data_IF_717397669838
#
_entry.id   IF_717397669838
#
_cell.length_a   1.000
_cell.length_b   1.000
_cell.length_c   1.000
_cell.angle_alpha   90.00
_cell.angle_beta   90.00
_cell.angle_gamma   90.00
#
_symmetry.space_group_name_H-M   'P 1'
#
loop_
_entity.id
_entity.type
_entity.pdbx_description
1 polymer ?
#
# COMPACT_ATOMS: atom_id res chain seq x y z
N UNK A 1 -100.88 4.01 -22.35
CA UNK A 1 -99.38 4.81 -22.25
C UNK A 1 -98.89 3.79 -20.99
N UNK A 2 -97.57 4.27 -20.63
CA UNK A 2 -96.57 3.25 -21.22
C UNK A 2 -96.44 1.74 -20.41
N UNK A 3 -95.87 0.93 -21.44
CA UNK A 3 -93.73 0.51 -20.57
C UNK A 3 -93.70 -0.20 -19.19
N UNK A 4 -93.41 -1.16 -18.63
CA UNK A 4 -92.02 -2.00 -19.33
C UNK A 4 -92.10 -3.28 -18.61
N UNK A 5 -91.03 -3.99 -18.69
CA UNK A 5 -91.19 -5.56 -18.50
C UNK A 5 -90.72 -6.67 -17.42
N UNK A 6 -90.90 -7.64 -17.78
CA UNK A 6 -89.47 -8.48 -17.67
C UNK A 6 -89.72 -9.74 -17.83
N UNK A 7 -89.55 -11.08 -18.41
CA UNK A 7 -88.76 -12.05 -18.94
C UNK A 7 -87.29 -12.23 -18.93
N UNK A 8 -86.86 -12.87 -18.38
CA UNK A 8 -86.41 -14.46 -18.12
C UNK A 8 -85.13 -15.00 -17.44
N UNK A 9 -84.81 -16.03 -16.59
CA UNK A 9 -83.37 -16.82 -16.73
C UNK A 9 -83.04 -17.86 -17.76
N UNK A 10 -81.83 -18.01 -17.62
CA UNK A 10 -81.44 -19.26 -17.86
C UNK A 10 -80.11 -19.48 -18.90
N UNK A 11 -78.63 -19.47 -18.05
CA UNK A 11 -77.51 -19.63 -18.45
C UNK A 11 -76.85 -21.05 -19.85
N UNK A 12 -76.00 -20.34 -20.27
CA UNK A 12 -75.05 -21.27 -20.71
C UNK A 12 -74.85 -21.77 -22.24
N UNK A 13 -73.97 -21.55 -23.07
CA UNK A 13 -73.16 -23.01 -23.78
C UNK A 13 -71.65 -21.93 -23.80
N UNK A 14 -70.50 -22.94 -23.97
CA UNK A 14 -69.25 -22.56 -23.79
C UNK A 14 -69.39 -22.59 -25.29
N UNK A 15 -67.76 -22.04 -25.77
CA UNK A 15 -67.68 -22.08 -26.70
C UNK A 15 -65.95 -22.01 -26.42
N UNK A 16 -65.24 -23.04 -27.29
CA UNK A 16 -63.77 -22.81 -27.05
C UNK A 16 -62.96 -22.07 -28.69
N UNK A 17 -62.11 -21.19 -27.90
CA UNK A 17 -61.47 -20.79 -28.86
C UNK A 17 -60.03 -20.68 -28.68
N UNK A 18 -59.18 -21.30 -30.32
CA UNK A 18 -58.02 -21.45 -30.36
C UNK A 18 -57.70 -20.31 -30.90
N UNK A 19 -57.09 -19.76 -30.24
CA UNK A 19 -55.89 -18.61 -30.55
C UNK A 19 -54.42 -19.09 -30.82
N UNK A 20 -53.89 -19.18 -32.08
CA UNK A 20 -52.60 -19.33 -32.43
C UNK A 20 -52.17 -18.24 -31.84
N UNK A 21 -51.14 -18.50 -30.89
CA UNK A 21 -49.63 -17.37 -30.30
C UNK A 21 -48.45 -17.56 -31.26
N UNK A 22 -48.19 -16.48 -31.98
CA UNK A 22 -46.90 -16.72 -32.57
C UNK A 22 -45.85 -16.72 -31.31
N UNK A 23 -45.18 -17.35 -30.80
CA UNK A 23 -43.98 -17.07 -30.28
C UNK A 23 -42.89 -16.73 -30.56
N UNK A 24 -42.73 -15.37 -30.69
CA UNK A 24 -41.41 -14.95 -30.54
C UNK A 24 -40.86 -15.31 -29.44
N UNK A 25 -39.38 -15.47 -29.62
CA UNK A 25 -38.38 -15.98 -28.60
C UNK A 25 -38.42 -14.47 -28.09
N UNK A 26 -38.56 -14.11 -27.12
CA UNK A 26 -38.22 -13.17 -25.88
C UNK A 26 -37.02 -13.74 -26.10
N UNK A 27 -35.72 -13.05 -26.33
CA UNK A 27 -34.61 -12.82 -25.91
C UNK A 27 -34.82 -11.69 -25.23
N UNK A 28 -34.83 -11.97 -23.37
CA UNK A 28 -35.15 -11.19 -22.78
C UNK A 28 -33.25 -10.63 -22.59
N UNK A 29 -33.17 -9.43 -23.27
CA UNK A 29 -32.06 -8.64 -22.91
C UNK A 29 -31.59 -8.51 -21.40
N UNK A 30 -31.56 -8.79 -21.04
CA UNK A 30 -30.51 -9.31 -19.77
C UNK A 30 -30.04 -8.43 -19.51
N UNK A 31 -30.20 -7.26 -18.79
CA UNK A 31 -29.84 -5.66 -18.12
C UNK A 31 -28.90 -5.87 -17.42
N UNK A 32 -27.53 -5.21 -18.06
CA UNK A 32 -26.83 -5.77 -17.45
C UNK A 32 -26.53 -5.44 -16.13
N UNK A 33 -26.84 -5.95 -14.86
CA UNK A 33 -26.33 -6.10 -13.92
C UNK A 33 -24.92 -4.93 -13.26
N UNK A 34 -25.65 -3.77 -12.57
CA UNK A 34 -24.21 -2.96 -12.67
C UNK A 34 -23.21 -4.13 -11.95
N UNK A 35 -22.37 -3.87 -12.39
CA UNK A 35 -20.93 -5.07 -11.66
C UNK A 35 -20.55 -4.45 -10.80
N UNK A 36 -20.93 -4.55 -9.48
CA UNK A 36 -20.72 -4.07 -8.37
C UNK A 36 -19.06 -4.66 -7.95
N UNK A 37 -18.12 -3.96 -7.65
CA UNK A 37 -16.57 -4.56 -7.04
C UNK A 37 -16.46 -5.24 -6.51
N UNK A 38 -17.90 -6.04 -5.94
CA UNK A 38 -17.82 -7.37 -5.64
C UNK A 38 -17.69 -8.61 -5.94
N UNK A 39 -17.17 -9.70 -6.37
CA UNK A 39 -17.05 -10.65 -7.48
C UNK A 39 -15.90 -10.35 -8.63
N UNK A 40 -15.37 -9.43 -8.60
CA UNK A 40 -14.33 -9.57 -9.55
C UNK A 40 -12.84 -10.14 -8.68
N UNK A 41 -12.30 -11.21 -9.49
CA UNK A 41 -10.93 -11.25 -8.86
C UNK A 41 -9.87 -10.44 -8.13
N UNK A 42 -9.19 -10.28 -7.59
CA UNK A 42 -8.05 -10.18 -7.02
C UNK A 42 -6.69 -10.21 -8.23
N UNK A 43 -6.97 -11.15 -9.13
CA UNK A 43 -5.70 -11.26 -9.84
C UNK A 43 -5.47 -10.15 -10.34
N UNK A 44 -5.60 -8.64 -10.95
CA UNK A 44 -5.55 -7.35 -11.19
C UNK A 44 -4.87 -6.72 -10.11
N UNK A 45 -4.78 -6.44 -9.23
CA UNK A 45 -4.79 -6.05 -7.32
C UNK A 45 -3.26 -6.87 -7.71
N UNK A 46 -3.35 -7.98 -7.06
CA UNK A 46 -2.38 -8.68 -6.87
C UNK A 46 -1.07 -8.75 -7.92
N UNK A 47 -1.45 -8.64 -9.52
CA UNK A 47 -0.34 -8.36 -10.38
C UNK A 47 0.34 -6.77 -10.37
N UNK A 48 -0.62 -5.90 -9.66
CA UNK A 48 0.04 -4.59 -9.50
C UNK A 48 1.08 -4.74 -8.15
N UNK A 49 0.19 -4.87 -6.96
CA UNK A 49 1.47 -5.63 -6.23
C UNK A 49 2.57 -5.90 -6.45
N UNK A 50 2.32 -7.60 -7.08
CA UNK A 50 4.01 -7.81 -7.88
C UNK A 50 4.58 -6.79 -8.19
N UNK A 51 4.25 -6.31 -9.24
CA UNK A 51 4.59 -5.11 -10.41
C UNK A 51 5.22 -4.20 -8.89
N UNK A 52 4.77 -3.65 -8.13
CA UNK A 52 5.43 -2.70 -7.50
C UNK A 52 6.88 -3.33 -6.70
N UNK A 53 6.42 -4.34 -6.01
CA UNK A 53 7.71 -5.10 -5.27
C UNK A 53 9.24 -4.99 -6.69
N UNK A 54 8.66 -5.27 -7.80
CA UNK A 54 9.77 -4.86 -8.53
C UNK A 54 10.73 -3.77 -9.19
N UNK A 55 9.30 -3.08 -9.01
CA UNK A 55 9.63 -1.49 -9.25
C UNK A 55 10.71 -0.98 -7.68
N UNK A 56 10.45 -1.48 -6.72
CA UNK A 56 10.86 -0.80 -5.82
C UNK A 56 12.25 -1.24 -5.34
N UNK A 57 12.63 -2.54 -6.06
CA UNK A 57 13.95 -3.67 -5.87
C UNK A 57 15.14 -2.94 -7.22
N UNK A 58 14.20 -2.46 -8.38
CA UNK A 58 14.67 -2.13 -9.59
C UNK A 58 14.98 -0.49 -9.87
N UNK A 59 14.44 0.07 -9.16
CA UNK A 59 14.67 1.47 -9.00
C UNK A 59 15.36 1.87 -8.21
N UNK A 60 16.32 2.69 -8.47
CA UNK A 60 17.53 3.48 -7.76
C UNK A 60 16.72 4.94 -6.49
N UNK A 61 17.24 4.93 -5.53
CA UNK A 61 16.72 5.67 -4.61
C UNK A 61 15.39 5.18 -3.66
N UNK A 62 14.74 4.01 -3.98
CA UNK A 62 13.70 3.39 -3.32
C UNK A 62 14.33 2.83 -1.82
N UNK A 63 14.81 3.87 -0.57
CA UNK A 63 15.10 3.44 0.69
C UNK A 63 13.69 3.09 1.14
N UNK A 64 13.78 2.39 2.75
CA UNK A 64 12.62 1.75 2.75
C UNK A 64 11.81 2.65 3.58
N UNK A 65 11.93 4.13 3.77
CA UNK A 65 10.84 5.04 3.94
C UNK A 65 9.93 5.68 2.59
N UNK A 66 10.74 5.68 1.66
CA UNK A 66 10.78 5.70 -0.01
C UNK A 66 9.62 5.02 -0.41
N UNK A 67 9.76 3.52 -0.19
CA UNK A 67 9.22 2.47 -0.46
C UNK A 67 8.00 1.45 0.26
N UNK A 68 7.56 2.56 1.50
CA UNK A 68 6.77 3.01 2.24
C UNK A 68 5.63 4.53 1.97
N UNK A 69 6.33 4.82 1.46
CA UNK A 69 5.37 5.84 0.80
C UNK A 69 4.84 5.50 -0.39
N UNK A 70 5.37 5.24 -1.14
CA UNK A 70 5.56 4.34 -2.62
C UNK A 70 3.97 3.51 -2.72
N UNK A 71 4.31 2.52 -1.97
CA UNK A 71 3.00 1.67 -1.44
C UNK A 71 1.67 1.94 -0.87
N UNK A 72 2.09 2.94 0.27
CA UNK A 72 0.73 3.93 0.47
C UNK A 72 -0.15 4.34 0.02
N UNK A 73 0.54 4.92 -1.20
CA UNK A 73 -0.28 5.73 -2.10
C UNK A 73 -0.84 4.72 -3.43
N UNK A 74 -0.15 3.95 -3.64
CA UNK A 74 -0.53 3.30 -4.89
C UNK A 74 -1.17 2.19 -4.06
N UNK A 75 -1.51 2.12 -2.89
CA UNK A 75 -2.63 1.21 -2.19
C UNK A 75 -4.05 2.27 -2.24
N UNK A 76 -3.95 3.19 -1.41
CA UNK A 76 -4.91 4.15 -1.46
C UNK A 76 -5.25 4.92 -2.84
N UNK A 77 -4.45 4.25 -3.83
CA UNK A 77 -4.87 4.23 -5.60
C UNK A 77 -5.78 3.53 -5.86
N UNK A 78 -5.87 2.10 -5.37
CA UNK A 78 -6.20 1.11 -5.74
C UNK A 78 -7.65 0.88 -5.15
N UNK A 79 -7.84 1.48 -3.77
CA UNK A 79 -8.96 1.56 -3.02
C UNK A 79 -10.25 2.65 -3.97
N UNK A 80 -9.47 3.82 -3.97
CA UNK A 80 -10.57 5.06 -4.19
C UNK A 80 -10.51 4.45 -5.93
N UNK A 81 -10.21 4.04 -6.39
CA UNK A 81 -10.56 3.48 -8.07
C UNK A 81 -11.44 2.52 -7.99
N UNK A 82 -11.91 1.81 -6.85
CA UNK A 82 -13.14 0.91 -6.94
C UNK A 82 -14.02 1.26 -5.57
N UNK A 83 -14.15 1.76 -4.60
CA UNK A 83 -14.70 2.43 -3.70
C UNK A 83 -16.22 2.61 -4.10
N UNK A 84 -16.12 3.06 -5.01
CA UNK A 84 -17.68 3.44 -5.29
C UNK A 84 -18.86 2.55 -6.11
N UNK A 85 -17.99 1.56 -6.50
CA UNK A 85 -18.50 0.08 -6.43
C UNK A 85 -18.76 -0.84 -5.37
N UNK A 86 -18.50 -0.47 -4.42
CA UNK A 86 -18.31 -1.22 -3.10
C UNK A 86 -19.08 -0.97 -1.68
N UNK A 87 -20.75 -1.20 -2.30
CA UNK A 87 -21.67 -0.30 -1.59
C UNK A 87 -21.63 -0.29 -0.05
N UNK A 88 -20.73 -1.28 0.75
CA UNK A 88 -20.46 -1.68 2.02
C UNK A 88 -18.89 -0.88 2.00
N UNK A 89 -18.99 -0.26 1.63
CA UNK A 89 -17.53 0.77 1.63
C UNK A 89 -17.26 2.29 1.78
N UNK A 90 -16.76 2.54 2.00
CA UNK A 90 -16.66 4.48 1.91
C UNK A 90 -15.44 5.26 1.01
N UNK A 91 -15.66 5.72 0.77
CA UNK A 91 -14.08 6.56 0.01
C UNK A 91 -13.36 7.36 1.67
N UNK A 92 -11.77 7.02 1.26
CA UNK A 92 -11.35 8.04 2.49
C UNK A 92 -10.95 9.28 2.31
N UNK A 93 -11.46 9.79 1.12
CA UNK A 93 -11.59 11.26 1.36
C UNK A 93 -12.29 11.28 2.42
N UNK A 94 -12.04 12.97 2.87
CA UNK A 94 -12.34 13.74 3.70
C UNK A 94 -12.24 12.70 5.60
N UNK A 95 -11.66 11.46 5.38
CA UNK A 95 -10.85 10.73 6.42
C UNK A 95 -9.29 10.77 6.90
N UNK A 96 -8.85 11.02 5.56
CA UNK A 96 -6.96 11.21 5.81
C UNK A 96 -6.94 12.78 5.69
N UNK A 97 -5.52 12.90 6.53
CA UNK A 97 -5.12 14.21 6.38
C UNK A 97 -5.06 14.90 4.95
N UNK A 98 -5.89 16.72 5.10
CA UNK A 98 -5.63 17.30 3.73
C UNK A 98 -6.19 16.38 3.21
N UNK A 99 -6.74 15.11 2.53
CA UNK A 99 -7.28 15.03 1.71
C UNK A 99 -8.88 15.42 1.92
N UNK A 100 -9.67 16.29 0.99
CA UNK A 100 -11.09 16.65 1.09
C UNK A 100 -11.95 16.20 0.08
N UNK A 101 -11.64 15.83 -1.03
CA UNK A 101 -12.07 15.25 -1.73
C UNK A 101 -11.18 14.91 -3.11
N UNK A 102 -12.21 13.97 -3.86
CA UNK A 102 -11.56 12.95 -4.97
C UNK A 102 -12.49 12.88 -6.42
N UNK A 103 -12.54 12.77 -7.22
CA UNK A 103 -13.08 12.20 -8.43
C UNK A 103 -13.95 11.69 -8.33
N UNK A 104 -15.77 12.06 -8.67
CA UNK A 104 -16.68 11.25 -8.58
C UNK A 104 -17.13 10.43 -9.97
N UNK A 105 -17.69 9.45 -9.91
CA UNK A 105 -18.02 8.56 -10.93
C UNK A 105 -19.17 9.50 -11.60
N UNK A 106 -19.41 9.34 -12.61
CA UNK A 106 -20.95 9.83 -13.10
C UNK A 106 -22.07 9.63 -12.61
N UNK A 107 -23.25 10.21 -12.60
CA UNK A 107 -24.24 9.26 -12.06
C UNK A 107 -25.13 8.64 -13.08
N UNK A 108 -25.66 7.41 -12.66
CA UNK A 108 -26.29 6.78 -13.59
C UNK A 108 -25.80 6.20 -14.48
N UNK A 109 -24.36 6.19 -14.57
CA UNK A 109 -23.46 5.42 -15.90
C UNK A 109 -22.77 4.09 -15.44
N UNK A 110 -22.64 3.07 -15.87
CA UNK A 110 -22.12 2.00 -15.85
C UNK A 110 -20.14 2.17 -15.95
N UNK A 111 -19.33 1.49 -14.54
CA UNK A 111 -18.50 1.55 -14.88
C UNK A 111 -18.37 0.12 -14.77
N UNK A 112 -16.42 -0.22 -14.97
CA UNK A 112 -16.00 -1.76 -14.79
C UNK A 112 -14.76 -1.18 -13.82
N UNK A 113 -14.79 -1.70 -12.50
CA UNK A 113 -13.81 -1.51 -11.15
C UNK A 113 -12.63 -2.25 -11.86
N UNK A 114 -13.05 -3.21 -12.19
CA UNK A 114 -11.48 -3.71 -12.68
C UNK A 114 -10.53 -3.26 -13.75
N UNK A 115 -11.11 -2.04 -14.27
CA UNK A 115 -10.56 -1.78 -15.52
C UNK A 115 -10.21 -0.05 -14.98
N UNK A 116 -11.04 0.62 -14.21
CA UNK A 116 -10.55 1.27 -13.11
C UNK A 116 -9.27 1.56 -12.18
N UNK A 117 -9.38 0.05 -11.85
CA UNK A 117 -8.19 -0.21 -10.75
C UNK A 117 -6.62 -0.44 -11.95
N UNK A 118 -7.01 -1.28 -12.82
CA UNK A 118 -6.11 -1.24 -13.60
C UNK A 118 -5.34 -0.06 -14.28
N UNK A 119 -5.86 1.32 -14.73
CA UNK A 119 -5.62 2.48 -15.59
C UNK A 119 -4.93 3.44 -14.45
N UNK A 120 -5.27 3.20 -13.00
CA UNK A 120 -5.28 3.44 -11.87
C UNK A 120 -3.70 3.54 -11.51
N UNK A 121 -3.48 2.02 -11.62
CA UNK A 121 -2.26 1.33 -11.12
C UNK A 121 -1.48 2.16 -11.95
N UNK A 122 -1.28 1.71 -12.95
CA UNK A 122 -0.49 2.26 -14.51
C UNK A 122 -0.20 3.87 -14.19
N UNK A 123 -1.15 4.22 -14.13
CA UNK A 123 -0.93 5.83 -14.01
C UNK A 123 0.07 6.13 -12.56
N UNK A 124 -0.39 5.92 -11.27
CA UNK A 124 -0.11 5.97 -10.12
C UNK A 124 1.77 5.44 -10.41
N UNK A 125 1.55 4.23 -10.33
CA UNK A 125 2.95 3.83 -10.51
C UNK A 125 3.87 4.75 -11.53
N UNK A 126 3.18 5.07 -12.80
CA UNK A 126 4.74 5.77 -13.32
C UNK A 126 5.07 7.43 -12.72
N UNK A 127 3.87 7.42 -12.08
CA UNK A 127 4.33 8.92 -11.67
C UNK A 127 5.16 8.43 -9.97
N UNK A 128 5.00 7.53 -9.11
CA UNK A 128 6.03 7.03 -7.95
C UNK A 128 6.77 7.30 -8.38
N UNK A 129 7.16 6.18 -9.54
CA UNK A 129 8.49 5.61 -9.91
C UNK A 129 8.85 6.58 -11.53
N UNK A 130 8.77 7.66 -11.48
CA UNK A 130 9.09 8.62 -12.38
C UNK A 130 10.93 7.85 -13.24
N UNK A 131 11.79 7.89 -12.13
CA UNK A 131 13.24 7.45 -12.57
C UNK A 131 13.27 5.94 -12.65
N UNK A 132 12.14 5.04 -12.75
CA UNK A 132 12.41 3.78 -12.99
C UNK A 132 13.13 3.80 -14.89
N UNK A 133 13.34 2.82 -14.71
CA UNK A 133 14.32 1.98 -16.56
C UNK A 133 13.09 2.36 -17.46
N UNK A 134 13.15 2.43 -18.75
CA UNK A 134 12.43 2.45 -19.61
C UNK A 134 11.76 1.08 -20.03
N UNK A 135 12.78 -0.45 -19.41
CA UNK A 135 12.01 -1.24 -19.67
C UNK A 135 10.83 -1.24 -18.61
N UNK A 136 10.92 -1.18 -17.58
CA UNK A 136 10.27 -0.75 -15.79
C UNK A 136 9.56 -0.19 -16.92
N UNK A 137 9.17 1.01 -17.41
CA UNK A 137 7.86 1.77 -17.94
C UNK A 137 7.07 0.77 -18.59
N UNK A 138 8.12 0.33 -19.63
CA UNK A 138 7.24 -1.20 -20.70
C UNK A 138 6.28 -1.68 -20.40
N UNK A 139 7.07 -2.44 -18.84
CA UNK A 139 6.44 -3.67 -17.66
C UNK A 139 4.98 -2.91 -17.42
N UNK A 140 4.84 -2.05 -17.13
CA UNK A 140 3.73 -0.84 -16.74
C UNK A 140 2.63 -1.13 -17.83
N UNK A 141 2.64 -0.58 -19.07
CA UNK A 141 2.03 -0.33 -20.51
C UNK A 141 1.56 -1.97 -20.31
N UNK A 142 2.38 -2.56 -20.88
CA UNK A 142 2.22 -4.03 -20.97
C UNK A 142 1.29 -4.84 -20.21
N UNK A 143 1.83 -4.58 -19.08
CA UNK A 143 0.62 -4.84 -17.56
C UNK A 143 -0.80 -4.76 -17.56
N UNK A 144 -0.77 -3.12 -17.86
CA UNK A 144 -1.97 -2.78 -18.14
C UNK A 144 -2.53 -2.58 -19.30
N UNK A 145 -2.21 -3.17 -20.28
CA UNK A 145 -2.86 -3.81 -21.81
C UNK A 145 -3.60 -5.18 -21.65
N UNK A 146 -2.26 -6.16 -20.74
CA UNK A 146 -2.98 -7.50 -20.94
C UNK A 146 -4.30 -7.10 -19.51
N UNK A 147 -4.46 -6.53 -18.78
CA UNK A 147 -5.42 -6.75 -17.91
C UNK A 147 -6.99 -6.02 -18.86
N UNK A 148 -6.59 -4.94 -19.33
CA UNK A 148 -7.76 -4.30 -20.18
C UNK A 148 -8.30 -5.33 -21.20
N UNK A 149 -7.37 -5.98 -22.02
CA UNK A 149 -8.04 -7.00 -23.23
C UNK A 149 -8.51 -8.04 -22.64
N UNK A 150 -7.86 -8.50 -21.16
CA UNK A 150 -8.95 -9.71 -20.63
C UNK A 150 -10.14 -9.23 -20.34
N UNK A 151 -10.38 -7.82 -19.74
CA UNK A 151 -11.73 -7.96 -19.01
C UNK A 151 -12.54 -7.43 -20.62
N UNK A 152 -12.18 -6.74 -21.53
CA UNK A 152 -12.23 -6.55 -22.82
C UNK A 152 -13.23 -7.83 -23.87
N UNK A 153 -12.38 -8.64 -23.26
CA UNK A 153 -12.56 -10.19 -24.25
C UNK A 153 -13.56 -11.11 -23.37
N UNK A 154 -13.12 -11.19 -21.89
CA UNK A 154 -14.15 -12.26 -21.10
C UNK A 154 -15.49 -11.61 -20.91
N UNK A 155 -15.78 -10.20 -20.96
CA UNK A 155 -17.19 -9.28 -20.40
C UNK A 155 -17.99 -8.99 -21.01
N UNK A 156 -17.37 -9.14 -22.51
CA UNK A 156 -17.90 -8.14 -23.85
C UNK A 156 -18.27 -6.95 -23.48
N UNK A 157 -17.77 -6.99 -23.10
CA UNK A 157 -17.97 -4.86 -22.73
C UNK A 157 -17.51 -3.98 -23.81
N UNK A 158 -19.12 -2.62 -24.07
CA UNK A 158 -18.81 -1.60 -24.75
C UNK A 158 -17.33 -0.73 -24.09
N UNK A 159 -16.83 -0.13 -25.33
CA UNK A 159 -15.71 0.51 -25.62
C UNK A 159 -16.25 1.99 -24.85
N UNK A 160 -17.62 2.19 -25.07
CA UNK A 160 -17.77 3.60 -23.92
C UNK A 160 -17.79 3.08 -22.31
N UNK A 161 -18.23 2.33 -21.81
CA UNK A 161 -17.44 1.55 -20.45
C UNK A 161 -16.11 1.50 -20.25
N UNK A 162 -15.36 0.84 -21.31
CA UNK A 162 -14.06 0.38 -21.35
C UNK A 162 -13.18 2.06 -20.81
N UNK A 163 -13.80 3.15 -21.68
CA UNK A 163 -13.03 4.42 -21.84
C UNK A 163 -13.12 4.71 -20.36
N UNK A 164 -14.73 5.05 -20.78
CA UNK A 164 -15.34 5.58 -18.65
C UNK A 164 -14.38 4.94 -17.45
N UNK A 165 -14.33 3.45 -17.80
CA UNK A 165 -13.63 3.28 -16.69
C UNK A 165 -12.38 3.61 -16.38
N UNK A 166 -11.50 3.38 -17.22
CA UNK A 166 -10.24 3.99 -17.87
C UNK A 166 -9.75 5.47 -16.90
N UNK A 167 -10.57 6.18 -17.87
CA UNK A 167 -10.48 7.19 -17.61
C UNK A 167 -10.73 8.21 -16.16
N UNK A 168 -12.25 7.12 -14.93
CA UNK A 168 -12.15 7.27 -14.05
C UNK A 168 -10.62 7.31 -13.15
N UNK A 169 -9.87 5.76 -13.26
CA UNK A 169 -8.91 5.30 -12.87
C UNK A 169 -7.59 6.12 -12.62
N UNK A 170 -7.33 6.78 -13.89
CA UNK A 170 -6.72 7.60 -14.51
C UNK A 170 -6.98 9.19 -13.65
N UNK A 171 -8.28 9.63 -13.75
CA UNK A 171 -8.66 10.50 -12.52
C UNK A 171 -8.47 10.59 -11.48
N UNK A 172 -8.50 9.36 -10.72
CA UNK A 172 -8.32 9.25 -9.26
C UNK A 172 -6.56 9.32 -9.09
N UNK A 173 -5.73 8.55 -9.59
CA UNK A 173 -4.63 8.55 -9.95
C UNK A 173 -3.71 9.62 -9.53
N UNK A 174 -4.35 10.74 -10.75
CA UNK A 174 -4.11 11.90 -10.49
C UNK A 174 -4.32 12.62 -9.34
N UNK A 175 -4.95 12.53 -8.86
CA UNK A 175 -5.26 13.21 -7.72
C UNK A 175 -5.10 13.18 -6.65
N UNK A 176 -4.72 11.30 -6.32
CA UNK A 176 -3.94 11.36 -4.88
C UNK A 176 -2.22 11.44 -5.76
N UNK A 177 -1.97 11.79 -6.98
CA UNK A 177 -0.31 11.91 -6.98
C UNK A 177 -0.29 13.36 -6.69
N UNK A 178 -1.01 14.30 -6.90
CA UNK A 178 -1.23 15.94 -6.54
C UNK A 178 -1.32 16.42 -5.62
N UNK A 179 -2.19 15.12 -4.41
CA UNK A 179 -2.27 15.39 -2.92
C UNK A 179 -0.84 14.81 -2.24
N UNK A 180 -0.52 14.14 -3.04
CA UNK A 180 0.83 13.08 -2.47
C UNK A 180 2.23 14.66 -2.12
N UNK A 181 2.36 15.24 -3.25
CA UNK A 181 3.35 16.06 -3.57
C UNK A 181 3.43 17.22 -2.23
N UNK A 182 2.24 17.17 -1.19
CA UNK A 182 2.41 18.42 -0.54
C UNK A 182 2.78 17.46 0.69
N UNK A 183 2.90 16.38 0.73
CA UNK A 183 3.48 15.55 2.01
C UNK A 183 4.77 15.79 2.41
N UNK A 184 5.36 16.34 1.53
CA UNK A 184 6.92 16.61 2.10
C UNK A 184 7.82 15.60 1.80
N UNK A 185 7.26 14.31 1.44
CA UNK A 185 8.13 13.20 0.95
C UNK A 185 8.30 13.13 -0.30
N UNK A 186 7.83 14.11 -1.14
CA UNK A 186 7.87 13.63 -2.53
C UNK A 186 9.27 14.13 -2.78
N UNK A 187 9.54 13.69 -3.62
CA UNK A 187 10.86 13.53 -4.67
C UNK A 187 12.19 13.02 -3.56
N UNK A 188 11.21 12.11 -2.34
CA UNK A 188 12.56 11.68 -1.23
C UNK A 188 13.72 10.52 -2.06
N UNK A 189 13.00 9.73 -2.84
CA UNK A 189 14.08 9.04 -3.59
C UNK A 189 15.63 10.00 -4.04
N UNK A 190 15.39 10.90 -4.49
CA UNK A 190 16.27 11.94 -5.03
C UNK A 190 17.11 12.69 -3.79
N UNK A 191 17.05 12.36 -2.70
CA UNK A 191 17.37 13.13 -1.43
C UNK A 191 17.46 12.28 -0.32
N UNK A 192 18.13 10.78 -0.32
CA UNK A 192 18.00 9.84 0.39
C UNK A 192 19.23 9.73 1.73
N UNK A 193 20.41 11.01 1.30
CA UNK A 193 21.35 11.17 1.73
C UNK A 193 22.32 13.02 1.92
N UNK A 194 20.76 13.42 2.13
CA UNK A 194 20.97 15.37 2.54
C UNK A 194 22.54 15.79 3.54
N UNK A 195 23.31 16.52 2.43
CA UNK A 195 24.83 16.79 2.81
C UNK A 195 24.68 17.69 4.02
N UNK A 196 23.04 18.28 4.49
CA UNK A 196 22.91 19.48 5.23
C UNK A 196 22.88 18.79 6.80
N UNK A 197 22.82 17.61 6.47
CA UNK A 197 22.25 16.97 8.11
C UNK A 197 23.18 16.63 9.20
N UNK A 198 23.65 17.46 9.83
CA UNK A 198 24.64 16.79 11.06
C UNK A 198 24.13 16.28 11.73
N UNK A 199 24.42 15.37 12.13
CA UNK A 199 23.91 14.62 13.66
C UNK A 199 25.07 15.05 15.24
N UNK A 200 24.11 15.21 15.78
CA UNK A 200 24.45 15.41 17.08
C UNK A 200 25.92 15.20 17.98
N UNK A 201 26.51 15.72 18.02
CA UNK A 201 27.64 15.40 18.62
C UNK A 201 27.69 14.96 20.57
N UNK A 202 27.83 13.80 21.19
CA UNK A 202 27.72 13.43 22.49
C UNK A 202 27.76 12.29 22.78
N UNK A 203 28.02 11.51 24.21
CA UNK A 203 27.71 10.34 24.43
C UNK A 203 26.55 9.70 24.21
N UNK A 204 26.53 8.23 23.56
CA UNK A 204 25.29 7.59 22.82
C UNK A 204 24.42 8.19 21.96
N UNK A 205 25.37 9.68 21.33
CA UNK A 205 24.54 9.99 19.76
C UNK A 205 25.43 8.90 18.58
N UNK A 206 24.33 9.08 17.76
CA UNK A 206 24.65 8.14 16.70
C UNK A 206 25.78 8.96 15.90
N UNK A 207 26.74 7.83 15.08
CA UNK A 207 28.14 7.78 14.60
C UNK A 207 27.64 7.34 13.23
N UNK A 208 28.05 7.56 12.09
CA UNK A 208 28.15 6.91 10.94
C UNK A 208 29.77 5.87 11.27
N UNK A 209 28.43 4.39 10.37
CA UNK A 209 29.22 3.46 10.89
C UNK A 209 30.06 2.62 9.74
N UNK A 210 29.55 3.63 8.30
CA UNK A 210 30.35 3.51 7.05
C UNK A 210 30.76 5.14 7.07
N UNK A 211 31.93 4.91 6.28
CA UNK A 211 33.14 6.06 5.81
C UNK A 211 32.01 6.87 4.34
N UNK A 212 32.44 8.08 4.24
CA UNK A 212 32.45 8.82 3.41
C UNK A 212 30.21 9.06 3.06
N UNK A 213 30.28 9.57 2.01
CA UNK A 213 29.30 9.92 1.38
C UNK A 213 27.91 9.15 1.35
N UNK A 214 28.31 7.53 1.31
CA UNK A 214 27.71 6.07 1.31
C UNK A 214 27.00 5.93 3.17
N UNK A 215 27.91 6.81 3.70
CA UNK A 215 27.40 6.67 5.26
C UNK A 215 26.85 7.45 5.71
N UNK A 216 26.14 8.88 5.08
CA UNK A 216 25.25 9.79 5.77
C UNK A 216 24.25 9.39 6.49
N UNK A 217 23.70 10.10 7.09
CA UNK A 217 22.26 9.88 7.52
C UNK A 217 20.87 9.64 6.50
N UNK A 218 20.63 8.63 6.62
CA UNK A 218 19.14 8.02 5.70
C UNK A 218 18.62 8.64 6.20
N UNK A 219 17.47 9.70 5.01
CA UNK A 219 16.19 10.19 5.36
C UNK A 219 16.19 11.30 6.90
N UNK A 220 17.09 11.95 6.91
CA UNK A 220 16.78 12.35 8.62
C UNK A 220 15.86 13.48 8.80
N UNK A 221 15.29 14.00 7.92
CA UNK A 221 13.69 14.75 7.77
C UNK A 221 12.65 14.12 7.66
N UNK A 222 12.50 12.87 7.62
CA UNK A 222 11.42 11.80 6.83
C UNK A 222 10.29 11.79 8.19
N UNK A 223 10.48 12.22 9.52
CA UNK A 223 9.85 12.32 10.35
C UNK A 223 8.87 13.42 10.23
N UNK A 224 8.92 14.44 9.22
CA UNK A 224 8.42 16.24 9.25
C UNK A 224 7.49 15.80 7.63
N UNK A 225 7.20 14.60 7.44
CA UNK A 225 6.31 14.28 5.84
C UNK A 225 4.73 14.35 6.86
N UNK A 226 3.75 15.02 6.25
CA UNK A 226 2.27 14.40 6.69
C UNK A 226 2.11 12.67 6.89
N UNK A 227 1.62 12.47 8.18
CA UNK A 227 1.48 11.50 7.73
C UNK A 227 -0.02 11.27 7.01
N UNK A 228 -0.61 9.89 6.96
CA UNK A 228 -2.07 9.40 6.30
C UNK A 228 -3.16 9.98 7.66
N UNK A 229 -2.98 9.04 8.54
CA UNK A 229 -4.22 9.83 9.67
C UNK A 229 -3.24 10.94 10.64
N UNK A 230 -4.01 12.02 10.44
CA UNK A 230 -3.55 13.20 11.38
C UNK A 230 -3.23 13.16 12.97
N UNK A 231 -4.11 11.99 13.52
CA UNK A 231 -3.42 11.15 15.01
C UNK A 231 -2.09 10.82 15.19
N UNK A 232 -2.02 10.11 13.90
CA UNK A 232 -0.39 9.49 13.49
C UNK A 232 0.78 10.69 13.95
N UNK A 233 0.33 11.73 13.43
CA UNK A 233 1.44 12.67 13.68
C UNK A 233 1.88 13.36 14.89
N UNK A 234 0.73 13.62 15.73
CA UNK A 234 0.57 13.89 17.42
C UNK A 234 1.48 13.21 18.40
N UNK A 235 1.68 11.61 18.10
CA UNK A 235 2.23 10.47 18.48
C UNK A 235 3.73 11.14 19.26
N UNK A 236 4.13 10.84 20.38
CA UNK A 236 5.47 11.16 21.56
C UNK A 236 6.32 10.35 20.89
N UNK A 237 7.55 10.49 20.51
CA UNK A 237 8.18 9.47 20.31
C UNK A 237 9.05 8.96 21.62
N UNK A 238 8.87 7.75 22.04
CA UNK A 238 9.04 6.64 22.94
C UNK A 238 10.97 6.96 23.72
N UNK A 239 10.74 7.52 24.62
CA UNK A 239 12.32 7.65 24.60
C UNK A 239 13.25 6.30 25.13
N UNK A 240 14.66 6.21 24.48
CA UNK A 240 15.26 5.29 24.70
C UNK A 240 15.81 5.17 26.34
N UNK A 241 16.52 3.81 26.40
CA UNK A 241 17.81 3.83 27.94
C UNK A 241 18.28 5.04 28.10
N UNK A 242 18.33 5.58 29.13
CA UNK A 242 19.45 6.37 29.25
C UNK A 242 20.86 5.74 28.80
N UNK A 243 21.78 6.71 28.08
CA UNK A 243 22.98 6.19 28.11
C UNK A 243 23.83 5.62 29.13
N UNK A 244 24.22 4.45 29.29
CA UNK A 244 26.06 4.41 30.55
C UNK A 244 26.40 3.38 30.05
N UNK A 245 27.65 3.16 31.08
CA UNK A 245 28.77 2.23 30.27
C UNK A 245 29.41 1.75 31.60
N UNK A 246 28.62 1.82 32.54
CA UNK A 246 29.13 1.01 33.50
C UNK A 246 28.44 -0.17 33.49
N UNK A 247 28.99 -1.28 33.93
CA UNK A 247 28.49 -2.73 33.75
C UNK A 247 26.81 -2.87 34.28
N UNK A 248 26.44 -2.29 35.29
CA UNK A 248 25.66 -1.92 36.05
C UNK A 248 24.26 -1.23 35.70
N UNK A 249 24.70 -0.25 34.45
CA UNK A 249 23.76 0.26 33.74
C UNK A 249 22.72 -0.47 32.57
N UNK A 250 21.24 -0.45 33.08
CA UNK A 250 20.43 -0.53 32.06
C UNK A 250 20.85 -1.18 30.34
N UNK A 251 21.57 0.40 30.03
CA UNK A 251 22.23 0.64 28.47
C UNK A 251 23.39 -0.73 28.25
N UNK A 252 24.09 -0.86 29.43
CA UNK A 252 25.57 -1.78 29.02
C UNK A 252 24.65 -3.50 28.92
N UNK A 253 23.60 -3.68 30.07
CA UNK A 253 23.31 -5.15 30.14
C UNK A 253 22.37 -5.56 28.83
N UNK A 254 21.72 -4.43 28.45
CA UNK A 254 21.02 -4.67 26.56
C UNK A 254 22.43 -4.83 25.59
N UNK A 255 23.44 -4.26 25.36
CA UNK A 255 24.63 -4.02 24.79
C UNK A 255 25.74 -5.47 24.85
N UNK A 256 25.47 -5.72 25.83
CA UNK A 256 26.30 -7.23 26.87
C UNK A 256 24.97 -8.57 25.77
N UNK A 257 23.70 -8.32 25.78
CA UNK A 257 22.87 -8.79 25.30
C UNK A 257 22.88 -9.23 24.10
N UNK A 258 23.29 -7.92 23.29
CA UNK A 258 23.76 -8.11 21.50
C UNK A 258 24.78 -8.94 21.36
N UNK A 259 25.71 -8.38 22.13
CA UNK A 259 27.12 -8.84 22.08
C UNK A 259 26.87 -10.14 22.22
N UNK A 260 26.51 -10.72 22.97
CA UNK A 260 26.25 -12.12 23.47
C UNK A 260 25.88 -13.05 22.49
N UNK A 261 24.48 -12.62 22.18
CA UNK A 261 23.74 -13.38 20.91
C UNK A 261 24.63 -13.32 20.38
N UNK A 262 24.83 -12.09 19.45
CA UNK A 262 26.02 -12.06 18.35
C UNK A 262 27.47 -12.98 18.24
N UNK A 263 27.71 -13.65 19.39
CA UNK A 263 29.22 -14.38 19.05
C UNK A 263 28.62 -16.09 19.11
N UNK A 264 27.18 -16.08 20.24
CA UNK A 264 26.60 -17.42 19.83
C UNK A 264 25.43 -17.73 19.42
N UNK A 265 25.39 -17.31 17.73
CA UNK A 265 24.11 -17.43 17.09
C UNK A 265 24.06 -18.90 16.74
N UNK A 266 22.91 -19.40 17.00
CA UNK A 266 22.61 -20.83 16.07
C UNK A 266 22.35 -20.16 14.04
N UNK A 267 22.55 -21.17 13.21
CA UNK A 267 21.83 -21.36 12.07
C UNK A 267 20.64 -20.68 12.02
N UNK A 268 19.85 -21.49 12.29
CA UNK A 268 18.68 -20.84 12.39
C UNK A 268 18.51 -19.18 12.92
N UNK A 269 18.81 -19.21 13.91
CA UNK A 269 19.18 -17.34 14.20
C UNK A 269 19.34 -16.72 13.20
N UNK A 270 20.89 -16.98 12.74
CA UNK A 270 21.29 -16.57 11.28
C UNK A 270 20.45 -16.60 9.91
N UNK A 271 19.52 -17.68 9.95
CA UNK A 271 18.59 -17.83 8.90
C UNK A 271 17.70 -16.76 9.05
N UNK A 272 16.97 -16.22 10.30
CA UNK A 272 15.58 -15.52 10.49
C UNK A 272 16.41 -14.50 10.29
N UNK A 273 17.43 -14.21 10.53
CA UNK A 273 18.29 -12.71 10.60
C UNK A 273 18.43 -12.15 8.98
N UNK A 274 18.56 -13.39 8.06
CA UNK A 274 18.78 -12.76 6.61
C UNK A 274 18.08 -13.23 5.97
N UNK A 275 16.67 -13.65 6.81
CA UNK A 275 15.22 -13.60 6.12
C UNK A 275 14.68 -12.24 6.09
N UNK A 276 14.47 -11.31 7.14
CA UNK A 276 14.03 -10.59 7.64
C UNK A 276 15.32 -8.72 7.38
N UNK A 277 16.45 -9.27 6.57
CA UNK A 277 17.31 -8.43 6.36
C UNK A 277 17.50 -7.13 5.44
N UNK A 278 16.49 -7.49 4.75
CA UNK A 278 15.64 -6.50 3.81
C UNK A 278 16.12 -5.23 3.03
N UNK A 279 17.47 -5.31 2.74
CA UNK A 279 18.77 -4.20 2.47
C UNK A 279 18.48 -3.66 1.83
N UNK A 280 19.31 -2.62 1.16
CA UNK A 280 19.52 -1.64 -0.16
C UNK A 280 19.21 -2.98 -1.08
N UNK A 281 18.45 -2.68 -1.96
CA UNK A 281 18.41 -3.58 -3.22
C UNK A 281 17.61 -5.13 -3.51
N UNK A 282 16.89 -5.05 -2.54
CA UNK A 282 15.71 -6.18 -1.82
C UNK A 282 14.96 -4.78 -2.42
N UNK A 283 13.30 -5.74 -2.18
CA UNK A 283 11.70 -4.98 -1.48
C UNK A 283 11.74 -4.30 -0.67
N UNK A 284 13.01 -4.31 0.45
CA UNK A 284 13.11 -3.53 1.30
C UNK A 284 11.94 -4.04 2.61
N UNK A 285 11.63 -3.40 4.16
CA UNK A 285 10.90 -4.05 5.14
C UNK A 285 9.35 -3.60 4.40
N UNK A 286 8.94 -2.43 4.16
CA UNK A 286 7.76 -2.66 3.57
C UNK A 286 7.47 -3.25 2.08
N UNK A 287 8.21 -3.46 1.53
CA UNK A 287 7.74 -4.38 0.55
C UNK A 287 7.70 -6.03 0.89
N UNK A 288 8.45 -6.17 1.83
CA UNK A 288 7.78 -7.46 2.36
C UNK A 288 6.82 -8.06 3.29
N UNK A 289 6.29 -6.43 3.75
CA UNK A 289 4.83 -6.70 4.19
C UNK A 289 3.62 -6.58 3.37
N UNK A 290 3.85 -5.91 2.03
CA UNK A 290 3.59 -5.76 1.21
C UNK A 290 3.02 -7.26 0.43
N UNK A 291 4.20 -8.04 0.14
CA UNK A 291 4.11 -9.06 -0.36
C UNK A 291 3.28 -10.36 0.95
N UNK A 292 3.79 -10.30 1.92
CA UNK A 292 2.67 -11.13 2.99
C UNK A 292 1.01 -10.89 2.95
N UNK A 293 0.97 -9.04 2.81
CA UNK A 293 -0.12 -8.97 2.25
C UNK A 293 -1.02 -10.01 1.02
N UNK A 294 -0.30 -9.59 -0.50
CA UNK A 294 -0.28 -10.47 -1.15
C UNK A 294 -0.72 -12.08 -1.18
N UNK A 295 0.29 -12.33 -0.22
CA UNK A 295 0.46 -14.01 -0.15
C UNK A 295 -1.11 -14.19 0.47
N UNK A 296 -1.31 -13.59 1.57
CA UNK A 296 -2.77 -14.24 2.14
C UNK A 296 -3.98 -14.06 1.60
N UNK A 297 -4.05 -12.69 0.75
CA UNK A 297 -5.13 -12.60 -0.31
C UNK A 297 -5.58 -13.99 -1.14
N UNK A 298 -4.05 -13.83 -1.78
CA UNK A 298 -4.13 -14.94 -2.70
C UNK A 298 -4.04 -16.51 -2.02
N UNK A 299 -3.84 -16.63 -0.70
CA UNK A 299 -4.41 -17.85 -0.05
C UNK A 299 -5.61 -17.91 0.59
N UNK A 300 -6.99 -16.68 0.54
CA UNK A 300 -7.92 -16.67 0.84
C UNK A 300 -8.71 -16.08 -0.32
N UNK A 301 -8.44 -16.26 -1.31
CA UNK A 301 -9.27 -15.91 -3.12
C UNK A 301 -9.88 -15.04 -2.52
N UNK A 302 -9.50 -13.75 -2.47
CA UNK A 302 -9.99 -12.30 -1.91
C UNK A 302 -10.30 -12.02 -3.31
N UNK A 303 -11.63 -11.06 -3.50
CA UNK A 303 -12.05 -10.34 -4.25
C UNK A 303 -11.36 -9.54 -4.24
N UNK A 304 -11.40 -8.39 -5.57
CA UNK A 304 -11.11 -6.95 -5.88
C UNK A 304 -11.45 -5.76 -4.57
N UNK A 305 -12.38 -5.71 -4.14
CA UNK A 305 -12.75 -5.27 -3.31
C UNK A 305 -12.26 -5.44 -1.83
N UNK A 306 -12.07 -6.35 -1.68
CA UNK A 306 -11.52 -6.97 -0.31
C UNK A 306 -9.74 -6.94 -1.00
N UNK A 307 -9.23 -6.77 -1.50
CA UNK A 307 -8.04 -6.35 -2.06
C UNK A 307 -7.37 -5.46 -2.16
N UNK A 308 -8.25 -4.39 -2.71
CA UNK A 308 -7.93 -2.95 -2.37
C UNK A 308 -8.01 -2.02 -1.13
N UNK A 309 -8.81 -2.84 -0.31
CA UNK A 309 -9.10 -2.78 1.23
C UNK A 309 -7.44 -2.94 1.75
N UNK A 310 -7.05 -4.15 2.02
CA UNK A 310 -5.78 -4.61 2.36
C UNK A 310 -5.33 -3.94 1.86
N UNK A 311 -4.52 -3.49 0.42
CA UNK A 311 -3.77 -2.90 0.31
C UNK A 311 -3.24 -1.53 0.18
N UNK A 312 -5.04 -1.05 0.92
CA UNK A 312 -4.83 0.58 1.28
C UNK A 312 -4.67 0.53 2.98
N UNK A 313 -5.16 -0.27 3.44
CA UNK A 313 -4.87 -0.29 5.20
C UNK A 313 -3.47 -0.66 5.05
N UNK A 314 -2.56 -1.44 4.54
CA UNK A 314 -1.45 -2.08 5.12
C UNK A 314 -0.48 -0.66 4.84
N UNK A 315 -0.89 -0.45 2.98
CA UNK A 315 0.40 0.63 2.63
C UNK A 315 0.06 1.66 3.62
N UNK A 316 -0.77 2.82 4.26
CA UNK A 316 -1.24 3.48 4.89
C UNK A 316 -0.36 3.23 6.44
N UNK A 317 -0.49 2.09 7.15
CA UNK A 317 -0.13 1.87 8.89
C UNK A 317 0.97 2.20 8.23
N UNK A 318 1.96 1.13 7.63
CA UNK A 318 3.02 1.00 7.05
C UNK A 318 3.78 2.52 6.92
N UNK A 319 3.27 3.39 5.69
CA UNK A 319 4.14 4.77 5.87
C UNK A 319 3.63 5.31 6.79
N UNK A 320 2.63 5.39 7.96
CA UNK A 320 2.80 6.56 9.05
C UNK A 320 3.65 5.74 10.48
N UNK A 321 3.66 4.48 10.08
CA UNK A 321 4.50 3.71 10.69
C UNK A 321 6.23 4.01 10.81
N UNK A 322 6.97 4.11 9.10
CA UNK A 322 8.13 4.52 8.85
C UNK A 322 8.08 5.93 9.52
N UNK A 323 7.38 6.85 9.12
CA UNK A 323 7.50 8.46 9.70
C UNK A 323 7.16 8.72 11.06
N UNK A 324 7.12 8.02 11.59
CA UNK A 324 6.86 8.14 13.32
C UNK A 324 8.37 7.43 13.76
N UNK A 325 8.82 6.00 13.34
CA UNK A 325 9.72 5.72 13.44
C UNK A 325 11.33 6.69 13.07
N UNK A 326 10.77 6.83 12.14
CA UNK A 326 11.97 7.87 11.70
C UNK A 326 12.22 9.47 12.48
N UNK A 327 10.94 9.87 12.74
CA UNK A 327 10.88 11.19 14.08
C UNK A 327 11.38 10.62 15.08
N UNK A 328 11.39 9.43 15.53
CA UNK A 328 12.31 8.64 16.74
C UNK A 328 13.26 8.80 16.74
N UNK A 329 13.78 8.23 15.65
CA UNK A 329 15.38 8.00 15.41
C UNK A 329 16.07 9.22 15.20
N UNK A 330 15.61 10.10 14.57
CA UNK A 330 16.04 11.32 14.47
C UNK A 330 16.07 12.25 15.82
N UNK A 331 14.79 12.09 17.00
CA UNK A 331 14.54 12.94 18.29
C UNK A 331 15.78 12.51 18.62
N UNK A 332 16.19 10.80 18.72
CA UNK A 332 17.08 10.46 19.77
C UNK A 332 18.53 10.35 19.70
N UNK A 333 17.99 10.49 18.19
CA UNK A 333 19.85 10.04 17.65
C UNK A 333 20.76 8.96 18.22
N UNK A 334 20.03 7.89 18.67
CA UNK A 334 20.48 6.66 19.63
C UNK A 334 21.89 6.29 18.63
N UNK A 335 23.10 5.89 19.43
CA UNK A 335 24.16 5.01 18.76
C UNK A 335 23.55 3.89 18.44
N UNK A 336 24.36 2.75 17.50
CA UNK A 336 24.31 1.43 17.06
C UNK A 336 25.01 0.90 18.36
N UNK A 337 24.69 -0.62 17.87
CA UNK A 337 25.29 -1.28 19.15
C UNK A 337 26.64 -1.69 18.69
N UNK A 338 26.97 -1.90 17.20
CA UNK A 338 28.23 -1.53 16.59
C UNK A 338 29.28 -0.53 16.48
N UNK A 339 28.86 0.27 17.62
CA UNK A 339 29.73 1.46 17.79
C UNK A 339 29.77 1.60 19.20
N UNK A 340 28.98 1.25 19.74
CA UNK A 340 28.81 1.03 21.61
C UNK A 340 29.84 -0.15 22.03
N UNK A 341 29.30 -1.39 21.13
CA UNK A 341 30.35 -2.38 21.43
C UNK A 341 31.59 -2.11 21.41
N UNK A 342 32.40 -1.38 20.11
CA UNK A 342 33.60 -1.75 20.05
C UNK A 342 33.91 -0.63 21.01
N UNK A 343 33.28 0.28 21.37
CA UNK A 343 34.47 1.54 22.45
C UNK A 343 34.41 1.27 23.72
N UNK A 344 33.18 0.00 24.12
CA UNK A 344 33.33 -0.20 25.67
C UNK A 344 33.71 -1.67 26.24
N UNK A 345 33.39 -2.30 24.99
CA UNK A 345 33.26 -3.87 25.30
C UNK A 345 34.33 -4.48 24.83
N UNK A 346 34.35 -4.49 23.85
CA UNK A 346 35.33 -5.59 22.29
C UNK A 346 35.45 -4.63 21.17
N UNK A 347 36.28 -4.11 21.10
CA UNK A 347 37.10 -3.30 20.16
C UNK A 347 36.78 -4.21 18.57
N UNK A 348 36.91 -5.06 18.78
CA UNK A 348 37.24 -6.33 17.32
C UNK A 348 35.61 -6.91 17.18
N UNK A 349 34.76 -6.62 17.39
CA UNK A 349 33.50 -6.85 17.87
C UNK A 349 32.85 -6.79 16.37
N UNK A 350 31.76 -7.41 15.38
CA UNK A 350 31.68 -7.45 14.20
C UNK A 350 29.75 -8.21 14.22
N UNK A 351 28.73 -7.29 13.45
CA UNK A 351 27.52 -8.08 13.97
C UNK A 351 27.57 -8.81 12.78
N UNK A 352 26.49 -9.98 12.89
CA UNK A 352 26.46 -10.70 11.33
C UNK A 352 25.77 -9.84 10.31
N UNK A 353 25.10 -8.90 10.45
CA UNK A 353 24.30 -7.66 9.26
C UNK A 353 25.08 -6.60 9.60
N UNK A 354 25.17 -6.07 8.20
CA UNK A 354 25.72 -4.63 8.48
C UNK A 354 25.31 -3.70 8.97
N UNK A 355 25.58 -2.80 9.43
CA UNK A 355 24.49 -1.84 10.34
C UNK A 355 24.22 -1.00 9.63
N UNK A 356 22.84 -0.51 9.66
CA UNK A 356 22.62 0.80 8.47
C UNK A 356 22.80 2.32 9.13
N UNK A 357 22.79 3.14 7.94
CA UNK A 357 23.18 4.40 8.28
C UNK A 357 21.98 5.44 8.71
N UNK A 358 21.18 5.03 9.68
CA UNK A 358 20.82 6.11 10.59
C UNK A 358 20.65 5.15 11.98
N UNK A 359 20.03 6.29 12.72
CA UNK A 359 20.39 5.97 14.39
C UNK A 359 19.15 4.39 14.89
N UNK A 360 19.55 4.11 15.61
CA UNK A 360 19.26 3.08 16.36
C UNK A 360 17.66 3.26 17.06
N UNK A 361 17.24 3.89 17.71
CA UNK A 361 16.16 3.93 18.89
C UNK A 361 14.62 4.72 17.75
N UNK A 362 13.82 3.80 17.82
CA UNK A 362 13.48 2.53 17.61
C UNK A 362 13.54 1.69 16.50
N UNK A 363 13.57 0.19 16.47
CA UNK A 363 14.17 -0.60 15.18
C UNK A 363 12.73 -0.09 14.11
N UNK A 364 13.04 0.06 12.81
CA UNK A 364 11.83 0.26 11.49
C UNK A 364 11.27 -0.85 10.93
N UNK A 365 12.34 -2.28 11.26
CA UNK A 365 11.64 -3.68 11.02
C UNK A 365 9.97 -3.64 12.56
N UNK A 366 10.73 -3.48 13.31
CA UNK A 366 9.97 -3.63 14.60
C UNK A 366 8.79 -2.99 14.33
N UNK A 367 8.65 -1.52 14.27
CA UNK A 367 7.60 -0.51 13.71
C UNK A 367 6.58 -0.73 12.70
N UNK A 368 6.96 -0.96 11.67
CA UNK A 368 6.42 -1.40 10.16
C UNK A 368 5.75 -2.72 10.53
N UNK A 369 6.66 -3.96 10.48
CA UNK A 369 5.81 -5.40 10.86
C UNK A 369 4.81 -5.50 12.04
N UNK A 370 4.96 -4.72 13.50
CA UNK A 370 3.97 -4.32 14.08
C UNK A 370 2.62 -4.03 13.33
N UNK A 371 2.49 -2.50 12.68
CA UNK A 371 1.62 -1.95 12.16
C UNK A 371 0.97 -2.83 11.13
N UNK A 372 1.77 -3.45 10.17
CA UNK A 372 1.08 -4.57 8.86
C UNK A 372 0.48 -5.27 10.07
N UNK A 373 1.23 -6.55 10.78
CA UNK A 373 0.32 -7.15 11.35
C UNK A 373 -0.58 -7.27 11.95
N UNK A 374 -0.93 -5.95 13.06
CA UNK A 374 -2.08 -5.49 13.32
C UNK A 374 -2.89 -5.33 11.99
N UNK A 375 -3.44 -4.76 11.30
CA UNK A 375 -3.46 -4.63 9.81
C UNK A 375 -4.20 -5.77 9.56
N UNK A 376 -3.38 -6.88 9.27
CA UNK A 376 -3.54 -8.07 9.05
C UNK A 376 -4.27 -8.83 9.77
N UNK A 377 -4.30 -9.09 11.02
CA UNK A 377 -5.19 -9.78 12.18
C UNK A 377 -6.45 -9.54 12.02
#
# INVERSE_FOLDING_TARGET
MPCYPTFRPALALLTLAFFVGSCRTNDEATTPTPTTGTGLSAAVATAWADLSLKLIRSTPGFSPPVAARALGYAGLTMYESVVPGLPDYQSLAGQLNGLSSLPQPESGQTYHWGLSANAAQAAILKNLFATTSAANKTTVDSLQTVFTERFRKNENLSQEVIDRSVAFGQRIATAIFEWSKTDKGHEGYARNLPADYVPPVGPGKWVQTTAGDAGRALQPYWGQNRTFLASNAGMSPPAPLAFGTSASSPFFVQALEVYSTGKNLSDEQKTIAKFWADGGGTITPPGHSWNLATLALRKSNADLGKAAEAYARVGIAVNDAFICCWKCKYTYNLVRPVSYIRSVIDPNWTPLLPSPNFPEHLSGHSTQSGAAAQVLS
#
